data_IF_470208914515
#
_entry.id   IF_470208914515
#
_cell.length_a   1.000
_cell.length_b   1.000
_cell.length_c   1.000
_cell.angle_alpha   90.00
_cell.angle_beta   90.00
_cell.angle_gamma   90.00
#
_symmetry.space_group_name_H-M   'P 1'
#
loop_
_entity.id
_entity.type
_entity.pdbx_description
1 polymer ?
#
# COMPACT_ATOMS: atom_id res chain seq x y z
N UNK A 1 -3.70 14.58 2.49
CA UNK A 1 -2.89 13.10 2.27
C UNK A 1 -3.64 12.18 2.96
N UNK A 2 -4.43 12.61 4.32
CA UNK A 2 -5.01 11.45 5.26
C UNK A 2 -6.17 11.27 4.97
N UNK A 3 -6.45 12.07 4.05
CA UNK A 3 -8.07 11.95 3.34
C UNK A 3 -7.85 10.63 2.07
N UNK A 4 -6.63 10.82 1.65
CA UNK A 4 -6.75 9.81 0.10
C UNK A 4 -5.95 8.52 1.04
N UNK A 5 -5.54 8.43 2.12
CA UNK A 5 -5.37 6.74 2.98
C UNK A 5 -6.82 6.25 3.06
N UNK A 6 -7.59 7.22 3.53
CA UNK A 6 -9.37 6.70 4.00
C UNK A 6 -9.83 6.22 2.73
N UNK A 7 -9.77 7.04 1.64
CA UNK A 7 -10.05 7.07 0.43
C UNK A 7 -9.72 5.41 -0.40
N UNK A 8 -8.64 5.02 -0.35
CA UNK A 8 -7.84 3.74 -0.06
C UNK A 8 -8.31 2.39 0.23
N UNK A 9 -8.78 3.07 1.87
CA UNK A 9 -9.12 1.83 2.28
C UNK A 9 -10.88 1.32 2.30
N UNK A 10 -11.47 2.73 1.97
CA UNK A 10 -12.77 2.63 1.71
C UNK A 10 -12.88 1.91 0.78
N UNK A 11 -12.32 1.49 -0.26
CA UNK A 11 -12.49 0.51 -1.83
C UNK A 11 -11.61 -0.34 -1.91
N UNK A 12 -11.18 -0.92 -0.48
CA UNK A 12 -10.64 -2.50 -0.77
C UNK A 12 -12.29 -3.10 -0.65
N UNK A 13 -11.50 -4.37 -0.07
CA UNK A 13 -12.97 -5.46 -0.20
C UNK A 13 -13.44 -5.69 1.50
N UNK A 14 -14.71 -6.15 1.45
CA UNK A 14 -14.94 -6.76 2.57
C UNK A 14 -14.41 -7.19 3.73
N UNK A 15 -13.62 -7.71 3.21
CA UNK A 15 -12.70 -9.13 4.39
C UNK A 15 -11.65 -7.85 4.89
N UNK A 16 -11.27 -6.91 4.42
CA UNK A 16 -10.00 -5.91 4.43
C UNK A 16 -10.70 -5.20 5.43
N UNK A 17 -12.02 -4.37 5.15
CA UNK A 17 -12.85 -3.88 5.98
C UNK A 17 -13.33 -4.33 7.42
N UNK A 18 -14.05 -5.33 6.78
CA UNK A 18 -13.82 -6.09 8.65
C UNK A 18 -12.78 -5.81 9.49
N UNK A 19 -11.63 -6.63 9.20
CA UNK A 19 -10.37 -6.74 9.53
C UNK A 19 -10.23 -5.53 10.24
N UNK A 20 -10.15 -4.22 9.66
CA UNK A 20 -10.01 -3.27 10.01
C UNK A 20 -10.96 -2.45 10.77
N UNK A 21 -12.30 -2.75 11.05
CA UNK A 21 -13.54 -2.12 11.69
C UNK A 21 -14.14 -2.86 12.86
N UNK A 22 -13.70 -3.93 12.99
CA UNK A 22 -14.71 -5.34 13.74
C UNK A 22 -13.78 -6.09 14.44
N UNK A 23 -12.54 -6.52 13.51
CA UNK A 23 -11.78 -7.56 14.04
C UNK A 23 -10.46 -6.70 14.66
N UNK A 24 -10.08 -5.72 14.08
CA UNK A 24 -9.01 -4.95 14.62
C UNK A 24 -7.70 -5.62 14.46
N UNK A 25 -7.39 -6.41 13.75
CA UNK A 25 -6.27 -7.57 13.35
C UNK A 25 -5.52 -6.49 11.89
N UNK A 26 -5.89 -5.81 11.19
CA UNK A 26 -5.59 -4.34 10.53
C UNK A 26 -5.33 -3.43 11.26
N UNK A 27 -4.25 -3.15 11.35
CA UNK A 27 -3.86 -1.29 11.14
C UNK A 27 -4.29 -0.40 10.70
N UNK A 28 -4.12 0.39 10.49
CA UNK A 28 -4.39 2.33 9.81
C UNK A 28 -3.69 1.67 8.67
N UNK A 29 -4.46 2.13 7.19
CA UNK A 29 -3.16 1.97 5.82
C UNK A 29 -2.17 3.29 6.19
N UNK A 30 -1.22 2.84 5.71
CA UNK A 30 -0.01 4.18 5.39
C UNK A 30 0.30 3.95 4.14
N UNK A 31 0.29 6.04 3.81
CA UNK A 31 0.44 6.18 2.52
C UNK A 31 2.02 6.53 3.14
N UNK A 32 3.37 6.18 2.20
CA UNK A 32 4.38 7.09 2.47
C UNK A 32 4.91 7.67 0.81
N UNK A 33 4.64 8.80 1.00
CA UNK A 33 5.40 10.13 -0.01
C UNK A 33 6.93 9.96 0.09
N UNK A 34 7.45 9.59 -0.98
CA UNK A 34 8.62 9.28 -1.61
C UNK A 34 9.49 10.41 -2.30
N UNK A 35 11.01 10.56 -2.44
CA UNK A 35 11.05 11.30 -3.65
C UNK A 35 11.49 11.52 -4.48
N UNK A 36 11.27 12.61 -5.75
CA UNK A 36 11.76 12.67 -6.77
C UNK A 36 12.55 11.30 -6.93
N UNK A 37 12.62 10.64 -8.49
CA UNK A 37 13.56 9.90 -8.75
C UNK A 37 13.57 8.19 -7.90
N UNK A 38 12.81 8.07 -6.87
CA UNK A 38 12.40 7.14 -5.84
C UNK A 38 12.32 5.75 -6.73
N UNK A 39 11.36 5.92 -7.30
CA UNK A 39 11.54 4.41 -8.62
C UNK A 39 12.06 4.33 -9.40
N UNK A 40 12.97 5.15 -10.04
CA UNK A 40 14.37 5.15 -10.89
C UNK A 40 15.45 4.13 -10.21
N UNK A 41 15.82 4.42 -8.92
CA UNK A 41 16.77 3.98 -7.63
C UNK A 41 15.52 2.52 -7.75
N UNK A 42 14.98 2.75 -7.69
CA UNK A 42 13.98 1.16 -7.38
C UNK A 42 14.23 0.11 -9.07
N UNK A 43 14.12 0.70 -10.05
CA UNK A 43 14.79 0.20 -11.38
C UNK A 43 16.00 -0.06 -11.60
N UNK A 44 16.84 1.22 -11.72
CA UNK A 44 18.19 0.67 -11.36
C UNK A 44 18.71 -0.80 -10.48
N UNK A 45 18.54 -0.68 -9.35
CA UNK A 45 18.33 -2.12 -8.33
C UNK A 45 17.93 -3.06 -9.23
N UNK A 46 16.62 -3.09 -10.08
CA UNK A 46 16.21 -4.49 -9.96
C UNK A 46 16.38 -4.53 -11.33
N UNK A 47 17.60 -3.85 -12.36
CA UNK A 47 17.96 -4.23 -13.51
C UNK A 47 19.67 -4.85 -13.23
N UNK A 48 20.00 -3.95 -11.65
CA UNK A 48 21.62 -4.85 -11.33
C UNK A 48 20.89 -6.07 -10.88
N UNK A 49 20.17 -6.85 -10.62
CA UNK A 49 19.44 -7.84 -9.50
C UNK A 49 19.61 -8.64 -11.54
N UNK A 50 19.59 -8.24 -12.55
CA UNK A 50 19.52 -9.03 -13.83
C UNK A 50 18.17 -8.73 -14.38
N UNK A 51 17.32 -7.76 -13.60
CA UNK A 51 16.09 -7.77 -15.38
C UNK A 51 16.17 -6.79 -16.05
N UNK A 52 16.15 -6.82 -17.39
CA UNK A 52 15.71 -6.86 -18.41
C UNK A 52 15.09 -5.43 -18.41
N UNK A 53 16.23 -3.98 -18.91
CA UNK A 53 15.93 -2.83 -18.63
C UNK A 53 14.71 -2.21 -19.38
N UNK A 54 14.68 -2.92 -20.81
CA UNK A 54 13.59 -3.07 -21.70
C UNK A 54 12.14 -3.43 -21.52
N UNK A 55 11.59 -4.28 -20.41
CA UNK A 55 11.06 -5.19 -20.10
C UNK A 55 10.55 -4.29 -18.71
N UNK A 56 11.64 -3.82 -17.76
CA UNK A 56 10.97 -3.66 -16.91
C UNK A 56 9.85 -2.50 -16.07
N UNK A 57 8.64 -3.20 -15.56
CA UNK A 57 7.44 -1.98 -14.64
C UNK A 57 7.61 -2.60 -13.48
N UNK A 58 7.54 -1.16 -12.63
CA UNK A 58 7.53 -0.79 -11.55
C UNK A 58 6.58 -2.06 -10.56
N UNK A 59 7.34 -2.63 -9.67
CA UNK A 59 6.12 -3.60 -9.53
C UNK A 59 5.17 -3.27 -8.29
N UNK A 60 3.87 -3.76 -8.05
CA UNK A 60 2.66 -3.45 -7.77
C UNK A 60 3.23 -3.86 -5.81
N UNK A 61 3.82 -4.98 -5.90
CA UNK A 61 4.07 -5.28 -4.58
C UNK A 61 5.27 -5.57 -4.55
N UNK A 62 6.35 -5.20 -3.84
CA UNK A 62 7.49 -5.82 -3.27
C UNK A 62 7.86 -6.29 -1.69
N UNK A 63 8.80 -7.36 -2.13
CA UNK A 63 8.95 -8.15 -1.04
C UNK A 63 10.45 -8.38 -0.60
N UNK A 64 11.53 -8.09 -1.37
CA UNK A 64 13.00 -7.56 -0.96
C UNK A 64 12.84 -6.77 -0.26
N UNK A 65 13.98 -7.22 1.04
CA UNK A 65 13.92 -6.21 1.76
C UNK A 65 15.08 -4.86 1.59
N UNK A 66 16.08 -5.21 0.95
CA UNK A 66 16.36 -4.28 -0.09
C UNK A 66 16.07 -3.43 -0.83
N UNK A 67 15.21 -4.10 -1.95
CA UNK A 67 14.45 -2.57 -2.33
C UNK A 67 13.40 -2.10 -1.67
N UNK A 68 12.88 -2.40 -0.56
CA UNK A 68 12.21 -1.62 0.76
C UNK A 68 12.93 -0.77 1.51
N UNK A 69 14.12 -0.77 1.44
CA UNK A 69 15.24 -0.12 2.17
C UNK A 69 15.69 1.13 1.30
N UNK A 70 15.31 0.59 -0.05
CA UNK A 70 16.06 1.43 -1.23
C UNK A 70 14.72 2.79 -0.87
N UNK A 71 13.14 2.31 -1.14
CA UNK A 71 12.09 3.63 -0.94
C UNK A 71 12.31 3.85 0.49
N UNK A 72 12.47 3.31 1.74
CA UNK A 72 12.28 3.59 2.67
C UNK A 72 13.26 4.56 3.10
N UNK A 73 14.43 4.54 2.38
CA UNK A 73 15.44 5.83 2.68
C UNK A 73 15.07 7.09 1.66
N UNK A 74 14.25 7.07 1.39
CA UNK A 74 13.46 8.23 -0.14
C UNK A 74 12.25 8.83 0.48
N UNK A 75 12.04 8.27 1.45
CA UNK A 75 10.21 8.79 2.11
C UNK A 75 10.61 10.27 2.89
N UNK A 76 9.70 11.17 2.56
CA UNK A 76 10.14 12.65 2.59
C UNK A 76 8.37 12.74 3.45
N UNK A 77 7.61 11.70 3.36
CA UNK A 77 6.11 12.03 4.47
C UNK A 77 5.42 10.81 4.65
N UNK A 78 4.88 10.58 5.77
CA UNK A 78 3.84 9.03 6.37
C UNK A 78 3.26 10.15 6.87
N UNK A 79 1.82 9.14 6.11
CA UNK A 79 0.60 9.41 6.37
C UNK A 79 -0.65 7.99 6.82
N UNK A 80 -1.07 8.36 7.79
CA UNK A 80 -1.88 7.17 8.11
C UNK A 80 -3.48 7.20 7.84
N UNK A 81 -4.28 6.45 7.40
CA UNK A 81 -5.85 6.99 7.86
C UNK A 81 -6.11 6.87 9.08
N UNK A 82 -6.92 8.03 8.91
CA UNK A 82 -7.58 8.53 10.65
C UNK A 82 -9.03 7.85 10.70
N UNK A 83 -9.65 7.70 10.14
CA UNK A 83 -11.23 7.16 9.89
C UNK A 83 -11.34 5.40 9.76
N UNK A 84 -11.64 4.98 10.22
CA UNK A 84 -11.75 3.38 9.76
C UNK A 84 -13.11 3.29 8.99
N UNK A 85 -12.85 2.14 7.56
CA UNK A 85 -13.58 1.88 6.67
C UNK A 85 -14.92 1.64 6.70
N UNK A 86 -16.16 2.32 6.44
CA UNK A 86 -17.82 1.28 6.54
C UNK A 86 -17.68 -0.03 6.29
N UNK A 87 -18.26 -0.72 7.00
CA UNK A 87 -18.51 -2.30 7.00
C UNK A 87 -19.55 -2.86 7.85
N UNK A 88 -20.28 -3.63 7.11
CA UNK A 88 -21.75 -4.25 7.56
C UNK A 88 -21.80 -5.47 7.05
N UNK A 89 -21.78 -6.79 8.12
CA UNK A 89 -22.07 -7.94 7.38
C UNK A 89 -23.01 -8.25 6.84
N UNK A 90 -22.88 -8.88 6.02
CA UNK A 90 -23.67 -9.54 5.08
C UNK A 90 -24.99 -9.98 5.45
N UNK A 91 -26.03 -9.51 5.40
CA UNK A 91 -27.10 -9.89 5.79
C UNK A 91 -27.85 -10.73 4.65
N UNK A 92 -28.07 -12.10 4.89
CA UNK A 92 -29.03 -12.70 3.79
C UNK A 92 -29.78 -12.46 3.86
N UNK A 93 -31.06 -12.16 3.33
CA UNK A 93 -32.50 -11.73 3.72
C UNK A 93 -32.93 -13.25 3.10
N UNK A 94 -33.54 -13.88 3.98
CA UNK A 94 -34.19 -15.29 4.54
C UNK A 94 -35.54 -14.55 3.55
N UNK A 95 -35.72 -15.23 2.26
CA UNK A 95 -37.15 -15.03 2.05
C UNK A 95 -38.32 -15.82 2.73
#
# INVERSE_FOLDING_TARGET
MEQCCSTVEESLDSVYRRCRRKDNSIGPLEIRIVKHGAFDALMDFSVSQGSSVNQYKTPRCIKSEEAIKILDSRVVGRFFSKSTPLWEPFRMETK
#
